data_IF_892191262465
#
_entry.id   IF_892191262465
#
_cell.length_a   1.000
_cell.length_b   1.000
_cell.length_c   1.000
_cell.angle_alpha   90.00
_cell.angle_beta   90.00
_cell.angle_gamma   90.00
#
_symmetry.space_group_name_H-M   'P 1'
#
loop_
_entity.id
_entity.type
_entity.pdbx_description
1 polymer ?
#
# COMPACT_ATOMS: atom_id res chain seq x y z
N UNK A 1 -31.56 -10.00 4.54
CA UNK A 1 -31.40 -9.58 3.20
C UNK A 1 -29.93 -8.57 3.51
N UNK A 2 -28.65 -9.24 3.41
CA UNK A 2 -27.62 -8.58 3.13
C UNK A 2 -27.52 -7.23 2.17
N UNK A 3 -27.48 -5.99 2.73
CA UNK A 3 -27.48 -5.01 1.77
C UNK A 3 -25.86 -4.84 1.54
N UNK A 4 -25.52 -4.33 0.11
CA UNK A 4 -24.35 -4.04 -0.62
C UNK A 4 -23.80 -2.61 0.08
N UNK A 5 -22.71 -3.03 0.73
CA UNK A 5 -22.26 -1.66 1.30
C UNK A 5 -21.45 -0.35 0.31
N UNK A 6 -22.14 -0.09 0.79
CA UNK A 6 -21.84 1.80 0.08
C UNK A 6 -20.22 1.65 -0.31
N UNK A 7 -19.36 1.85 0.15
CA UNK A 7 -17.31 1.61 -0.18
C UNK A 7 -17.37 0.45 -1.20
N UNK A 8 -18.19 -0.15 -1.40
CA UNK A 8 -18.20 -1.52 -2.42
C UNK A 8 -18.84 -1.21 -3.93
N UNK A 9 -19.27 -0.01 -3.92
CA UNK A 9 -20.09 0.37 -5.19
C UNK A 9 -19.09 1.14 -5.91
N UNK A 10 -18.14 0.82 -6.82
CA UNK A 10 -17.07 1.51 -7.73
C UNK A 10 -16.77 0.51 -9.21
N UNK A 11 -17.96 -0.73 -9.38
CA UNK A 11 -17.42 -0.95 -10.35
C UNK A 11 -18.75 -2.26 -10.66
N UNK A 12 -19.53 -2.29 -11.86
CA UNK A 12 -20.61 -3.44 -11.99
C UNK A 12 -20.16 -4.69 -12.29
N UNK A 13 -19.33 -5.29 -11.74
CA UNK A 13 -18.68 -6.59 -11.56
C UNK A 13 -18.06 -7.17 -10.02
N UNK A 14 -17.23 -6.39 -9.46
CA UNK A 14 -16.71 -7.09 -8.43
C UNK A 14 -17.17 -6.11 -6.69
N UNK A 15 -18.04 -7.32 -6.05
CA UNK A 15 -18.48 -7.63 -4.89
C UNK A 15 -17.05 -7.91 -4.13
N UNK A 16 -16.31 -6.91 -3.77
CA UNK A 16 -15.00 -7.46 -3.16
C UNK A 16 -15.66 -7.78 -1.19
N UNK A 17 -16.40 -6.91 -0.81
CA UNK A 17 -16.50 -7.12 0.56
C UNK A 17 -18.35 -7.15 1.12
N UNK A 18 -18.56 -7.97 2.44
CA UNK A 18 -19.88 -7.80 2.80
C UNK A 18 -20.21 -6.80 3.84
N UNK A 19 -20.80 -6.19 4.27
CA UNK A 19 -21.11 -5.24 5.41
C UNK A 19 -22.56 -5.84 6.24
N UNK A 20 -22.55 -6.36 7.18
CA UNK A 20 -23.75 -6.56 7.86
C UNK A 20 -25.02 -5.39 7.91
N UNK A 21 -23.97 -4.37 8.12
CA UNK A 21 -25.47 -2.68 8.41
C UNK A 21 -25.30 -2.59 6.94
N UNK A 22 -24.99 -2.69 6.05
CA UNK A 22 -25.55 -2.28 4.85
C UNK A 22 -24.23 -0.72 4.15
N UNK A 23 -23.06 -0.56 5.21
CA UNK A 23 -22.25 0.48 4.80
C UNK A 23 -22.14 1.44 5.78
N UNK A 24 -21.69 2.74 5.34
CA UNK A 24 -21.79 4.08 5.98
C UNK A 24 -23.54 4.62 6.18
N UNK A 25 -23.85 4.38 7.58
CA UNK A 25 -25.55 4.35 7.58
C UNK A 25 -24.86 5.70 8.44
N UNK A 26 -26.09 7.19 8.90
CA UNK A 26 -25.76 7.71 9.02
C UNK A 26 -26.65 7.38 10.69
N UNK A 27 -26.12 7.82 12.01
CA UNK A 27 -27.00 7.53 13.12
C UNK A 27 -28.18 8.16 13.22
N UNK A 28 -29.19 7.56 12.58
CA UNK A 28 -30.59 8.22 12.52
C UNK A 28 -31.23 7.32 13.75
N UNK A 29 -32.49 7.29 13.95
CA UNK A 29 -33.50 6.89 14.73
C UNK A 29 -34.25 5.76 14.24
N UNK A 30 -34.46 6.15 12.99
CA UNK A 30 -34.98 5.18 12.10
C UNK A 30 -34.64 4.41 11.43
N UNK A 31 -33.54 3.95 10.98
CA UNK A 31 -32.55 3.31 10.35
C UNK A 31 -31.45 2.25 10.88
N UNK A 32 -31.23 2.74 11.83
CA UNK A 32 -30.11 1.67 12.71
C UNK A 32 -30.32 0.92 13.94
N UNK A 33 -31.41 -0.03 13.89
CA UNK A 33 -31.14 -1.01 14.91
C UNK A 33 -29.93 -1.82 14.92
N UNK A 34 -29.45 -2.02 14.27
CA UNK A 34 -28.22 -2.90 14.06
C UNK A 34 -26.64 -1.96 14.28
N UNK A 35 -27.07 -0.81 14.27
CA UNK A 35 -25.72 -0.51 13.75
C UNK A 35 -25.04 0.22 12.99
N UNK A 36 -23.97 0.99 12.12
CA UNK A 36 -22.80 1.38 11.00
C UNK A 36 -21.79 1.51 11.63
N UNK A 37 -21.56 2.23 10.28
CA UNK A 37 -19.74 2.39 10.86
C UNK A 37 -19.67 3.51 11.77
N UNK A 38 -20.12 3.91 12.17
CA UNK A 38 -20.20 5.40 13.60
C UNK A 38 -20.03 4.20 14.80
N UNK A 39 -20.55 3.12 14.72
CA UNK A 39 -20.66 1.95 16.15
C UNK A 39 -19.63 0.67 15.54
N UNK A 40 -18.87 0.38 14.52
CA UNK A 40 -18.56 -0.16 13.66
C UNK A 40 -17.16 -0.66 14.30
N UNK A 41 -16.07 0.38 15.18
CA UNK A 41 -14.95 0.06 15.42
C UNK A 41 -14.60 -0.68 16.85
N UNK A 42 -13.24 0.01 17.54
CA UNK A 42 -13.34 -0.89 19.31
C UNK A 42 -14.17 -0.91 19.98
N UNK A 43 -14.44 -1.71 21.02
CA UNK A 43 -14.89 -1.70 22.02
C UNK A 43 -14.56 -0.30 23.15
N UNK A 44 -15.10 0.34 23.48
CA UNK A 44 -15.00 1.81 24.36
C UNK A 44 -15.52 1.53 25.76
N UNK A 45 -16.69 0.34 25.92
CA UNK A 45 -17.46 0.00 27.06
C UNK A 45 -17.92 -1.37 27.13
N UNK A 46 -17.44 -2.35 28.31
CA UNK A 46 -17.58 -3.58 27.93
C UNK A 46 -18.98 -3.46 29.04
N UNK A 47 -20.01 -4.43 28.69
CA UNK A 47 -20.80 -4.79 29.61
C UNK A 47 -21.50 -6.07 29.40
N UNK A 48 -22.01 -6.91 30.25
CA UNK A 48 -22.34 -8.36 30.24
C UNK A 48 -23.13 -8.60 29.70
N UNK A 49 -24.33 -7.54 29.57
CA UNK A 49 -25.13 -7.44 28.68
C UNK A 49 -24.87 -6.77 27.10
N UNK A 50 -25.01 -7.86 26.05
CA UNK A 50 -24.09 -7.22 25.17
C UNK A 50 -24.85 -6.24 24.18
N UNK A 51 -26.26 -5.57 24.39
CA UNK A 51 -26.99 -4.82 24.06
C UNK A 51 -26.40 -3.57 24.67
N UNK A 52 -25.69 -3.66 25.76
CA UNK A 52 -24.66 -2.16 26.47
C UNK A 52 -23.64 -2.02 26.57
N UNK A 53 -23.23 -2.51 25.38
CA UNK A 53 -21.94 -2.50 24.94
C UNK A 53 -21.49 -1.37 24.22
N UNK A 54 -20.79 -0.34 24.19
CA UNK A 54 -20.20 1.06 23.48
C UNK A 54 -19.47 0.47 22.45
N UNK A 55 -19.52 1.06 21.55
CA UNK A 55 -18.67 1.09 20.61
C UNK A 55 -18.17 1.83 19.97
N UNK A 56 -16.71 2.42 19.71
CA UNK A 56 -16.95 3.46 18.60
C UNK A 56 -16.68 3.80 17.54
N UNK A 57 -16.83 4.81 16.52
CA UNK A 57 -16.78 4.60 15.44
C UNK A 57 -15.20 3.73 14.40
N UNK A 58 -15.41 3.75 12.99
CA UNK A 58 -14.31 2.99 12.34
C UNK A 58 -13.03 4.31 12.51
N UNK A 59 -11.76 3.39 12.95
CA UNK A 59 -10.96 3.98 12.54
C UNK A 59 -10.63 4.70 11.45
N UNK A 60 -10.15 5.80 10.98
CA UNK A 60 -10.06 6.15 9.23
C UNK A 60 -11.53 6.34 8.75
N UNK A 61 -12.23 6.19 9.29
CA UNK A 61 -13.79 6.86 8.78
C UNK A 61 -14.37 5.33 7.86
N UNK A 62 -15.69 5.29 7.25
CA UNK A 62 -15.88 4.02 6.89
C UNK A 62 -15.95 3.44 5.87
N UNK A 63 -14.61 3.99 5.22
CA UNK A 63 -13.93 3.03 3.96
C UNK A 63 -12.69 1.86 5.16
N UNK A 64 -12.48 2.12 5.80
CA UNK A 64 -11.78 1.13 6.68
C UNK A 64 -12.21 -0.03 7.59
N UNK A 65 -12.93 -0.65 6.44
CA UNK A 65 -13.33 -2.15 6.63
C UNK A 65 -12.68 -3.19 7.03
N UNK A 66 -11.39 -3.03 7.32
CA UNK A 66 -10.48 -3.89 8.18
C UNK A 66 -10.43 -4.37 9.19
N UNK A 67 -11.05 -3.12 9.92
CA UNK A 67 -10.83 -2.93 11.18
C UNK A 67 -12.51 -2.33 12.00
N UNK A 68 -12.94 -2.80 11.02
CA UNK A 68 -14.53 -2.78 11.33
C UNK A 68 -15.36 -4.40 11.72
N UNK A 69 -16.05 -4.36 12.80
CA UNK A 69 -16.65 -5.32 13.30
C UNK A 69 -17.89 -5.83 12.63
N UNK A 70 -18.45 -4.82 11.71
CA UNK A 70 -19.85 -5.44 10.37
C UNK A 70 -18.82 -6.08 9.71
N UNK A 71 -17.65 -6.36 9.56
CA UNK A 71 -17.09 -5.60 8.01
C UNK A 71 -16.78 -8.38 8.00
N UNK A 72 -17.28 -8.60 6.71
CA UNK A 72 -17.50 -10.27 6.24
C UNK A 72 -16.24 -10.07 4.75
N UNK A 73 -15.44 -11.15 5.36
CA UNK A 73 -15.10 -11.20 3.87
C UNK A 73 -14.79 -13.14 2.89
N UNK A 74 -14.33 -13.19 2.40
CA UNK A 74 -14.32 -14.97 1.87
C UNK A 74 -12.43 -15.06 0.80
N UNK A 75 -12.30 -16.21 1.14
CA UNK A 75 -11.19 -16.26 0.60
C UNK A 75 -10.36 -15.98 -0.75
N UNK A 76 -11.90 -16.06 -1.57
CA UNK A 76 -11.59 -15.35 -2.98
C UNK A 76 -11.25 -13.83 -3.02
N UNK A 77 -11.43 -13.10 -1.56
CA UNK A 77 -10.51 -11.63 -1.94
C UNK A 77 -9.32 -11.71 -1.70
N UNK A 78 -8.51 -12.75 -1.06
CA UNK A 78 -7.39 -12.76 -0.68
C UNK A 78 -6.45 -11.55 -1.51
N UNK A 79 -6.91 -12.33 -2.90
CA UNK A 79 -5.59 -11.28 -3.53
C UNK A 79 -5.98 -9.63 -3.21
N UNK A 80 -6.76 -9.21 -3.46
CA UNK A 80 -7.22 -8.22 -2.95
C UNK A 80 -7.16 -7.30 -1.80
N UNK A 81 -6.90 -8.14 -0.54
CA UNK A 81 -6.71 -7.91 0.91
C UNK A 81 -5.19 -7.62 1.06
N UNK A 82 -4.46 -8.50 -0.20
CA UNK A 82 -3.01 -8.66 -0.17
C UNK A 82 -2.93 -7.22 -0.87
N UNK A 83 -3.26 -6.65 -2.05
CA UNK A 83 -2.79 -5.51 -2.32
C UNK A 83 -3.26 -4.44 -1.90
N UNK A 84 -4.02 -4.39 -0.97
CA UNK A 84 -4.44 -3.41 0.10
C UNK A 84 -3.53 -3.71 1.51
N UNK A 85 -2.92 -4.83 2.07
CA UNK A 85 -1.84 -4.96 2.98
C UNK A 85 -0.87 -4.25 2.42
N UNK A 86 -0.74 -4.53 1.15
CA UNK A 86 0.95 -4.13 0.50
C UNK A 86 1.06 -2.10 0.69
N UNK A 87 -0.66 -1.81 0.17
CA UNK A 87 -0.48 -0.19 0.19
C UNK A 87 -0.75 0.26 1.80
N UNK A 88 -1.12 -0.33 2.80
CA UNK A 88 -0.76 -0.09 4.19
C UNK A 88 0.80 -0.16 4.87
N UNK A 89 1.10 -0.98 4.04
CA UNK A 89 2.66 -1.32 4.07
C UNK A 89 3.58 0.37 3.93
N UNK A 90 3.14 0.42 2.66
CA UNK A 90 4.27 1.14 2.19
C UNK A 90 3.18 2.58 2.53
N UNK A 91 1.87 2.93 3.14
CA UNK A 91 1.42 4.27 4.13
C UNK A 91 2.31 4.32 5.22
N UNK A 92 2.20 2.97 6.15
CA UNK A 92 3.07 3.10 7.42
C UNK A 92 4.27 3.41 7.43
N UNK A 93 5.41 2.73 6.49
CA UNK A 93 6.45 3.14 6.09
C UNK A 93 6.78 4.95 5.75
N UNK A 94 5.81 5.59 4.77
CA UNK A 94 6.31 6.58 4.51
C UNK A 94 5.59 8.02 6.07
N UNK A 95 4.38 7.34 6.67
CA UNK A 95 4.11 7.98 7.95
C UNK A 95 4.91 7.71 8.58
N UNK A 96 6.25 6.90 8.90
CA UNK A 96 7.15 6.48 10.36
C UNK A 96 8.54 7.40 9.65
N UNK A 97 8.51 7.61 8.31
CA UNK A 97 10.02 8.03 7.80
C UNK A 97 9.75 9.77 8.24
N UNK A 98 8.74 10.24 7.90
CA UNK A 98 7.99 11.56 7.99
C UNK A 98 8.30 12.06 9.55
N UNK A 99 8.08 10.68 10.21
CA UNK A 99 8.35 11.23 11.87
C UNK A 99 9.33 11.46 12.20
N UNK A 100 10.09 10.62 11.52
CA UNK A 100 11.49 10.15 11.99
C UNK A 100 12.64 12.14 11.67
N UNK A 101 11.97 12.14 10.47
CA UNK A 101 12.82 13.41 9.89
C UNK A 101 12.19 14.86 10.84
N UNK A 102 10.62 14.55 11.14
CA UNK A 102 10.13 15.84 11.89
C UNK A 102 10.68 15.83 12.91
N UNK A 103 11.16 14.93 13.88
CA UNK A 103 12.10 14.10 15.30
C UNK A 103 13.27 14.81 14.94
N UNK A 104 14.05 14.38 14.07
CA UNK A 104 15.44 15.01 13.65
C UNK A 104 15.24 16.62 13.85
N UNK A 105 14.38 17.26 13.37
CA UNK A 105 13.91 18.89 13.23
C UNK A 105 14.18 19.41 14.50
N UNK A 106 12.93 18.34 15.63
CA UNK A 106 12.38 18.91 17.06
C UNK A 106 13.93 18.94 17.73
N UNK A 107 14.59 17.80 17.81
CA UNK A 107 15.50 17.42 18.35
C UNK A 107 16.48 18.68 17.84
N UNK A 108 17.07 19.35 16.87
CA UNK A 108 17.47 20.16 16.78
C UNK A 108 17.51 21.27 17.21
N UNK A 109 16.06 22.26 16.90
CA UNK A 109 15.77 22.91 17.72
C UNK A 109 15.70 23.07 19.02
N UNK A 110 15.43 22.01 19.72
CA UNK A 110 15.91 21.66 21.14
C UNK A 110 17.31 21.87 21.70
N UNK A 111 18.20 21.52 20.96
CA UNK A 111 19.19 21.47 21.35
C UNK A 111 19.82 23.05 20.40
N UNK A 112 19.33 23.88 19.77
CA UNK A 112 19.54 25.54 19.74
C UNK A 112 18.63 25.91 21.32
N UNK A 113 18.16 25.81 21.51
CA UNK A 113 17.29 26.22 22.75
C UNK A 113 18.16 26.47 24.30
N UNK A 114 18.69 24.85 23.91
CA UNK A 114 19.90 24.38 25.13
C UNK A 114 20.67 24.97 25.02
N UNK A 115 21.29 25.56 24.23
CA UNK A 115 22.48 26.45 23.64
C UNK A 115 22.15 27.82 24.12
N UNK A 116 21.24 27.86 23.74
CA UNK A 116 20.79 29.82 23.80
C UNK A 116 21.06 29.75 25.64
N UNK A 117 20.39 28.86 25.97
CA UNK A 117 19.99 28.85 27.50
C UNK A 117 21.48 28.76 28.59
N UNK A 118 22.41 27.90 28.08
CA UNK A 118 23.67 27.92 28.53
C UNK A 118 24.48 29.18 28.21
N UNK A 119 24.14 29.75 26.84
CA UNK A 119 24.97 30.89 27.16
C UNK A 119 23.96 32.58 27.39
N UNK A 120 23.08 32.17 28.57
CA UNK A 120 22.38 33.36 29.03
C UNK A 120 21.88 34.42 27.49
N UNK A 121 21.35 33.41 26.21
CA UNK A 121 20.80 34.33 25.21
C UNK A 121 19.41 33.74 25.29
N UNK A 122 18.89 34.86 25.08
CA UNK A 122 17.45 34.66 24.40
C UNK A 122 16.77 33.67 23.30
N UNK A 123 16.60 32.57 23.33
CA UNK A 123 15.85 32.08 22.45
C UNK A 123 14.27 32.31 21.74
N UNK A 124 14.89 32.48 20.32
CA UNK A 124 13.68 33.22 19.88
C UNK A 124 12.35 32.81 18.93
N UNK A 125 12.75 31.26 18.77
CA UNK A 125 11.98 30.57 17.97
C UNK A 125 10.93 29.59 18.88
N UNK A 126 10.56 30.06 20.14
CA UNK A 126 9.27 29.71 20.74
C UNK A 126 8.50 29.08 19.81
N UNK A 127 7.73 29.74 19.34
CA UNK A 127 6.43 29.51 18.35
C UNK A 127 7.15 28.26 17.37
N UNK A 128 7.94 28.17 16.54
CA UNK A 128 8.39 27.53 15.71
C UNK A 128 8.61 26.13 16.47
N UNK A 129 9.12 26.29 17.51
CA UNK A 129 9.43 24.63 18.30
C UNK A 129 7.76 24.10 18.92
N UNK A 130 7.06 25.27 19.34
CA UNK A 130 5.87 24.27 19.93
C UNK A 130 4.73 24.03 18.38
N UNK A 131 4.97 24.92 16.93
CA UNK A 131 4.23 23.93 15.97
C UNK A 131 4.50 22.73 15.53
N UNK A 132 6.04 23.01 15.81
CA UNK A 132 7.13 21.23 15.35
C UNK A 132 6.69 20.62 16.04
N UNK A 133 6.77 20.64 17.64
CA UNK A 133 6.13 19.68 18.74
C UNK A 133 4.88 19.14 18.40
N UNK A 134 4.01 19.77 17.53
CA UNK A 134 2.33 19.48 17.86
C UNK A 134 1.85 18.75 16.24
N UNK A 135 3.53 19.08 15.58
CA UNK A 135 3.37 18.29 13.99
C UNK A 135 4.08 16.99 14.15
N UNK A 136 4.96 17.18 15.19
CA UNK A 136 5.41 15.48 15.26
C UNK A 136 4.62 14.64 15.71
N UNK A 137 3.76 15.21 17.15
CA UNK A 137 2.50 14.78 17.82
C UNK A 137 2.10 14.01 16.72
N UNK A 138 1.24 14.59 16.08
CA UNK A 138 0.13 14.51 14.99
C UNK A 138 0.75 13.46 14.09
N UNK A 139 2.41 13.44 13.53
CA UNK A 139 2.93 12.38 12.79
C UNK A 139 2.68 11.16 13.07
N UNK A 140 3.13 11.41 14.42
CA UNK A 140 3.34 9.86 15.09
C UNK A 140 1.80 9.07 15.42
N UNK A 141 0.91 10.14 15.62
CA UNK A 141 -0.50 9.14 15.79
C UNK A 141 -0.81 8.82 14.65
N UNK A 142 -0.51 9.21 13.19
CA UNK A 142 -0.72 9.47 12.21
C UNK A 142 -0.12 7.39 11.95
N UNK A 143 1.01 7.55 12.16
CA UNK A 143 1.91 6.79 11.63
C UNK A 143 1.39 5.26 12.35
N UNK A 144 1.30 5.68 13.95
CA UNK A 144 0.66 4.68 14.55
C UNK A 144 -0.46 3.71 14.27
N UNK A 145 -1.61 4.60 13.58
CA UNK A 145 -2.53 4.13 13.08
C UNK A 145 -2.80 3.35 11.60
N UNK A 146 -1.47 3.93 10.11
CA UNK A 146 -1.37 3.09 9.67
C UNK A 146 -0.63 1.53 9.78
N UNK A 147 -0.18 1.77 10.85
CA UNK A 147 0.20 0.43 11.72
C UNK A 147 -0.32 -0.04 12.27
N UNK A 148 -1.54 0.40 12.81
CA UNK A 148 -2.79 -0.22 13.21
C UNK A 148 -3.43 -1.41 12.09
N UNK A 149 -3.49 -0.34 11.24
CA UNK A 149 -4.63 -0.91 9.92
C UNK A 149 -3.68 -1.72 9.83
N UNK A 150 -2.46 -1.57 9.56
CA UNK A 150 -1.26 -2.64 8.58
C UNK A 150 -1.45 -4.06 9.37
N UNK A 151 -1.48 -4.31 11.09
CA UNK A 151 -1.88 -5.55 11.51
C UNK A 151 -2.83 -5.92 11.34
N UNK A 152 -3.84 -5.32 11.86
CA UNK A 152 -5.24 -5.76 11.23
C UNK A 152 -5.80 -6.33 9.77
N UNK A 153 -4.72 -5.73 8.99
CA UNK A 153 -5.19 -6.64 7.35
C UNK A 153 -4.46 -7.52 7.91
N UNK A 154 -2.72 -7.53 8.20
CA UNK A 154 -2.33 -8.59 8.44
C UNK A 154 -3.27 -9.94 9.11
N UNK A 155 -3.73 -9.87 10.26
CA UNK A 155 -4.52 -10.65 11.25
C UNK A 155 -5.61 -11.69 10.26
N UNK A 156 -6.15 -10.66 9.84
CA UNK A 156 -7.69 -10.75 8.75
C UNK A 156 -6.92 -12.02 7.61
N UNK A 157 -5.84 -11.74 7.22
CA UNK A 157 -5.78 -12.84 5.68
C UNK A 157 -5.22 -13.84 6.34
N UNK A 158 -4.58 -13.88 7.60
CA UNK A 158 -4.14 -15.25 8.41
C UNK A 158 -5.25 -16.06 8.96
N UNK A 159 -6.36 -15.66 9.32
CA UNK A 159 -7.00 -16.01 9.38
C UNK A 159 -8.27 -16.56 8.51
N UNK A 160 -8.24 -15.77 7.08
CA UNK A 160 -8.70 -16.36 6.39
C UNK A 160 -8.27 -17.61 5.74
N UNK A 161 -6.69 -17.41 5.78
CA UNK A 161 -6.14 -19.28 5.44
C UNK A 161 -5.88 -19.99 6.22
N UNK A 162 -5.73 -20.21 7.80
CA UNK A 162 -6.24 -21.04 8.35
C UNK A 162 -7.84 -21.47 8.29
N UNK A 163 -8.66 -20.57 8.06
CA UNK A 163 -9.70 -21.23 7.72
C UNK A 163 -10.06 -22.19 6.73
N UNK A 164 -9.18 -21.42 5.37
CA UNK A 164 -9.45 -22.45 4.13
C UNK A 164 -8.68 -23.81 4.20
N UNK A 165 -7.35 -23.66 5.05
CA UNK A 165 -6.25 -25.07 5.54
C UNK A 165 -7.32 -25.83 5.96
N UNK A 166 -8.19 -25.40 7.14
CA UNK A 166 -8.87 -26.04 7.45
C UNK A 166 -10.47 -27.00 7.07
N UNK A 167 -10.78 -25.71 5.95
CA UNK A 167 -11.50 -26.64 5.07
C UNK A 167 -11.21 -27.71 4.21
N UNK A 168 -9.94 -27.77 3.83
CA UNK A 168 -9.41 -28.41 2.72
C UNK A 168 -8.82 -29.78 3.12
N UNK A 169 -8.79 -29.88 4.65
CA UNK A 169 -8.72 -31.00 5.80
C UNK A 169 -9.84 -32.42 5.35
N UNK A 170 -11.21 -31.32 5.55
CA UNK A 170 -12.30 -31.86 5.88
C UNK A 170 -13.18 -31.93 4.43
N UNK A 171 -13.03 -33.11 4.02
CA UNK A 171 -13.52 -33.31 2.20
C UNK A 171 -15.03 -32.69 2.33
N UNK A 172 -15.53 -31.84 3.08
CA UNK A 172 -16.97 -31.06 2.54
C UNK A 172 -17.14 -30.19 1.12
N UNK A 173 -17.74 -31.43 0.38
CA UNK A 173 -17.96 -30.37 -0.72
C UNK A 173 -18.47 -29.31 -1.26
N UNK A 174 -18.46 -28.08 -0.40
CA UNK A 174 -18.49 -26.95 -0.82
C UNK A 174 -17.10 -26.20 -0.95
N UNK A 175 -16.10 -26.81 -1.58
CA UNK A 175 -14.81 -26.22 -1.80
C UNK A 175 -15.20 -25.02 -2.68
N UNK A 176 -14.92 -23.60 -2.06
CA UNK A 176 -14.71 -22.11 -2.37
C UNK A 176 -13.19 -22.17 -2.88
N UNK A 177 -12.78 -22.16 -3.46
CA UNK A 177 -11.65 -22.57 -4.22
C UNK A 177 -11.02 -20.82 -4.41
N UNK A 178 -9.68 -21.11 -3.85
CA UNK A 178 -8.97 -20.13 -3.83
C UNK A 178 -8.83 -19.78 -5.54
N UNK A 179 -8.65 -18.88 -6.05
CA UNK A 179 -8.09 -18.50 -7.20
C UNK A 179 -6.65 -18.13 -7.48
N UNK A 180 -6.29 -19.81 -7.31
CA UNK A 180 -4.89 -19.33 -7.18
C UNK A 180 -4.01 -20.41 -6.56
N UNK A 181 -2.77 -20.94 -6.55
CA UNK A 181 -2.21 -22.21 -6.54
C UNK A 181 -1.73 -21.75 -5.29
N UNK A 182 -1.42 -22.56 -4.43
CA UNK A 182 -1.14 -23.01 -2.92
C UNK A 182 0.53 -22.08 -2.86
N UNK A 183 1.29 -21.75 -3.97
CA UNK A 183 2.53 -21.52 -4.15
C UNK A 183 1.95 -19.91 -4.14
N UNK A 184 1.11 -19.41 -4.84
CA UNK A 184 0.40 -18.01 -4.99
C UNK A 184 0.02 -16.96 -3.79
N UNK A 185 -0.24 -17.87 -3.24
CA UNK A 185 -1.23 -17.65 -1.72
C UNK A 185 0.08 -17.52 -0.92
N UNK A 186 0.72 -18.52 -0.80
CA UNK A 186 2.17 -18.59 -0.06
C UNK A 186 2.74 -17.30 -0.21
N UNK A 187 3.33 -16.62 -1.78
CA UNK A 187 4.13 -15.40 -2.17
C UNK A 187 2.92 -14.45 -1.50
N UNK A 188 1.70 -13.95 -1.98
CA UNK A 188 1.31 -13.23 -1.70
C UNK A 188 1.65 -12.83 -0.41
N UNK A 189 1.43 -13.94 0.91
CA UNK A 189 1.74 -13.64 2.13
C UNK A 189 3.19 -13.18 2.58
N UNK A 190 4.35 -13.26 1.93
CA UNK A 190 5.61 -13.17 2.54
C UNK A 190 5.83 -12.03 2.88
N UNK A 191 5.79 -11.71 4.10
CA UNK A 191 5.95 -10.50 4.69
C UNK A 191 7.02 -9.86 3.96
N UNK A 192 7.18 -8.30 3.45
CA UNK A 192 8.62 -7.50 3.10
C UNK A 192 8.33 -7.04 3.94
N UNK A 193 9.54 -7.24 4.86
CA UNK A 193 10.66 -6.74 5.78
C UNK A 193 11.78 -6.02 4.72
N UNK A 194 11.49 -5.10 4.20
CA UNK A 194 12.64 -4.46 3.46
C UNK A 194 12.53 -2.71 4.05
N UNK A 195 13.76 -2.05 3.76
CA UNK A 195 13.83 -0.85 3.71
C UNK A 195 14.20 -0.08 2.24
N UNK A 196 13.94 -1.33 1.12
CA UNK A 196 13.75 -0.44 -0.40
C UNK A 196 12.55 0.23 -0.64
N UNK A 197 12.84 1.36 -1.08
CA UNK A 197 11.64 1.94 -1.47
C UNK A 197 11.26 1.79 -2.78
N UNK A 198 12.18 1.38 -3.88
CA UNK A 198 12.07 0.64 -5.29
C UNK A 198 10.93 -0.64 -5.29
N UNK A 199 11.42 -1.40 -4.58
CA UNK A 199 10.70 -2.85 -3.92
C UNK A 199 8.93 -2.46 -3.41
N UNK A 200 8.87 -1.31 -2.32
CA UNK A 200 7.59 -1.58 -2.06
C UNK A 200 6.76 -0.60 -3.08
N UNK A 201 7.50 0.27 -3.78
CA UNK A 201 6.33 1.20 -5.01
C UNK A 201 6.58 0.16 -5.87
N UNK A 202 7.00 -1.04 -6.34
CA UNK A 202 7.10 -1.80 -7.70
C UNK A 202 5.35 -2.92 -6.99
N UNK A 203 6.00 -3.25 -5.84
CA UNK A 203 4.66 -3.94 -5.93
C UNK A 203 3.35 -3.48 -5.57
N UNK A 204 3.30 -2.20 -5.18
CA UNK A 204 2.23 -1.81 -4.86
C UNK A 204 1.07 -1.60 -6.42
N UNK A 205 2.63 -0.45 -7.36
CA UNK A 205 2.17 -0.04 -8.76
C UNK A 205 1.78 -1.29 -9.58
N UNK A 206 2.73 -3.29 -9.28
CA UNK A 206 2.09 -3.94 -9.43
C UNK A 206 0.54 -4.20 -9.79
N UNK A 207 0.58 -4.25 -8.24
CA UNK A 207 -1.46 -4.74 -7.59
C UNK A 207 -2.60 -3.84 -8.22
N UNK A 208 -1.98 -2.24 -8.12
CA UNK A 208 -2.78 -1.58 -8.57
C UNK A 208 -3.03 -1.74 -10.68
N UNK A 209 -2.08 -2.41 -11.30
CA UNK A 209 -2.44 -2.55 -12.50
C UNK A 209 -4.20 -3.18 -12.73
N UNK A 210 -3.78 -4.12 -12.14
CA UNK A 210 -5.33 -5.46 -11.85
C UNK A 210 -7.08 -4.02 -10.90
N UNK A 211 -6.54 -3.85 -9.98
CA UNK A 211 -7.09 -3.07 -9.31
C UNK A 211 -7.68 -1.66 -9.65
N UNK A 212 -8.59 -1.10 -9.95
CA UNK A 212 -8.55 0.36 -10.19
C UNK A 212 -9.20 1.27 -9.11
N UNK A 213 -9.25 0.39 -8.28
CA UNK A 213 -9.50 1.06 -6.70
C UNK A 213 -7.87 2.07 -6.37
N UNK A 214 -7.32 0.38 -5.98
CA UNK A 214 -5.80 1.36 -6.04
C UNK A 214 -5.38 1.85 -6.52
N UNK A 215 -5.49 2.71 -8.62
CA UNK A 215 -5.32 3.24 -8.90
C UNK A 215 -5.79 4.63 -8.45
N UNK A 216 -6.76 4.96 -8.14
CA UNK A 216 -7.71 6.32 -7.30
C UNK A 216 -6.96 6.74 -6.38
N UNK A 217 -6.34 5.49 -5.61
CA UNK A 217 -5.79 5.59 -4.19
C UNK A 217 -4.02 6.13 -4.45
N UNK A 218 -3.67 5.35 -5.27
CA UNK A 218 -2.09 5.67 -5.84
C UNK A 218 -1.79 7.20 -6.32
N UNK A 219 -3.19 7.83 -6.69
CA UNK A 219 -3.30 8.79 -7.81
C UNK A 219 -2.98 9.92 -6.82
N UNK A 220 -4.07 9.72 -4.86
CA UNK A 220 -3.82 10.72 -4.15
C UNK A 220 -2.18 10.63 -3.22
N UNK A 221 -1.44 9.83 -3.54
CA UNK A 221 -0.04 9.80 -3.36
C UNK A 221 0.61 9.63 -4.07
N UNK A 222 2.02 10.22 -4.44
CA UNK A 222 3.08 10.44 -5.42
C UNK A 222 3.17 9.20 -5.53
N UNK A 223 3.22 8.01 -5.42
CA UNK A 223 3.60 6.72 -5.59
C UNK A 223 4.02 6.55 -7.13
N UNK A 224 3.01 6.19 -7.77
CA UNK A 224 3.41 6.49 -9.75
C UNK A 224 4.85 6.82 -9.63
N UNK A 225 4.02 8.43 -9.92
CA UNK A 225 5.72 9.29 -9.82
C UNK A 225 6.48 9.44 -9.26
N UNK A 226 6.92 8.89 -8.12
CA UNK A 226 8.03 8.27 -7.19
C UNK A 226 8.70 7.23 -8.09
N UNK A 227 8.06 6.08 -8.20
CA UNK A 227 8.33 5.21 -8.80
C UNK A 227 9.31 5.57 -10.38
N UNK A 228 8.34 6.13 -10.96
CA UNK A 228 8.69 6.22 -12.61
C UNK A 228 9.83 7.50 -12.57
N UNK A 229 10.11 8.46 -11.46
CA UNK A 229 11.51 9.44 -11.20
C UNK A 229 11.96 8.72 -11.06
N UNK A 230 12.74 7.73 -10.18
CA UNK A 230 13.76 6.18 -9.70
C UNK A 230 13.87 5.68 -11.35
N UNK A 231 12.96 5.39 -11.77
CA UNK A 231 13.19 4.68 -13.15
C UNK A 231 13.87 5.56 -14.48
N UNK A 232 13.46 6.57 -14.49
CA UNK A 232 13.91 7.59 -15.34
C UNK A 232 15.48 7.81 -15.26
N UNK A 233 15.80 7.98 -13.91
CA UNK A 233 16.91 8.03 -13.31
C UNK A 233 17.94 6.92 -13.69
N UNK A 234 17.77 6.09 -13.80
CA UNK A 234 18.01 4.54 -14.39
C UNK A 234 18.38 4.60 -15.59
N UNK A 235 17.25 4.74 -16.35
CA UNK A 235 17.67 5.48 -17.98
C UNK A 235 18.14 6.40 -18.51
N UNK A 236 18.57 8.02 -17.41
CA UNK A 236 19.77 8.63 -17.93
C UNK A 236 20.82 8.36 -17.77
N UNK A 237 21.05 7.62 -16.74
CA UNK A 237 22.36 7.19 -16.00
C UNK A 237 23.28 6.01 -17.11
N UNK A 238 22.13 5.79 -18.08
CA UNK A 238 22.48 4.38 -18.73
C UNK A 238 22.65 5.49 -20.22
N UNK A 239 21.90 6.64 -20.68
CA UNK A 239 21.79 7.35 -21.70
C UNK A 239 20.65 6.92 -22.49
N UNK A 240 19.85 6.70 -21.72
CA UNK A 240 18.35 6.57 -22.43
C UNK A 240 17.72 8.00 -21.96
N UNK A 241 16.37 8.30 -22.79
CA UNK A 241 16.07 9.23 -22.28
C UNK A 241 14.34 9.15 -21.62
N UNK A 242 14.56 10.34 -20.39
CA UNK A 242 13.28 9.88 -19.25
C UNK A 242 12.12 9.58 -19.54
N UNK A 243 11.73 8.49 -20.52
CA UNK A 243 10.61 8.30 -20.94
C UNK A 243 9.11 8.42 -20.18
N UNK A 244 9.23 8.11 -19.13
CA UNK A 244 8.54 7.59 -17.98
C UNK A 244 8.01 9.85 -17.42
N UNK A 245 8.62 10.60 -17.59
CA UNK A 245 8.75 11.80 -17.02
C UNK A 245 7.54 12.25 -18.26
N UNK A 246 7.05 11.86 -19.65
CA UNK A 246 6.51 12.12 -20.82
C UNK A 246 4.78 11.20 -20.83
N UNK A 247 4.94 10.41 -19.81
CA UNK A 247 3.63 9.46 -19.57
C UNK A 247 3.06 10.09 -18.59
N UNK A 248 1.84 9.65 -18.96
CA UNK A 248 0.29 9.81 -18.00
C UNK A 248 0.54 8.87 -16.96
N UNK A 249 -0.19 8.95 -15.86
CA UNK A 249 -0.20 8.02 -14.86
C UNK A 249 -0.29 6.77 -15.20
N UNK A 250 -1.58 6.10 -15.72
CA UNK A 250 -1.78 5.35 -16.29
C UNK A 250 -0.90 4.37 -17.59
N UNK A 251 0.06 5.00 -18.10
CA UNK A 251 0.57 5.06 -18.89
C UNK A 251 1.88 4.56 -18.00
N UNK A 252 2.50 5.20 -17.45
CA UNK A 252 3.73 5.26 -15.83
C UNK A 252 3.20 3.77 -15.58
N UNK A 253 2.22 3.53 -15.33
CA UNK A 253 2.18 2.30 -14.64
C UNK A 253 1.89 1.08 -14.96
N UNK A 254 1.38 1.03 -16.27
CA UNK A 254 1.33 -0.39 -17.27
C UNK A 254 3.05 -0.16 -17.84
N UNK A 255 3.90 0.47 -18.21
CA UNK A 255 4.69 0.49 -18.87
C UNK A 255 6.01 0.21 -17.43
N UNK A 256 5.95 0.83 -16.89
CA UNK A 256 7.16 0.31 -15.72
C UNK A 256 6.85 -0.94 -15.08
N UNK A 257 5.68 -1.44 -15.08
CA UNK A 257 5.18 -3.05 -14.25
C UNK A 257 6.06 -3.70 -14.99
N UNK A 258 5.79 -3.29 -16.49
CA UNK A 258 5.52 -4.78 -17.63
C UNK A 258 7.57 -4.63 -17.56
N UNK A 259 8.21 -3.15 -17.48
CA UNK A 259 10.22 -3.59 -17.68
C UNK A 259 9.73 -4.08 -16.12
N UNK A 260 9.76 -3.43 -14.98
CA UNK A 260 10.16 -4.56 -13.81
C UNK A 260 9.80 -6.02 -13.73
N UNK A 261 8.59 -6.48 -14.00
CA UNK A 261 7.61 -7.54 -13.89
C UNK A 261 8.60 -8.64 -15.09
N UNK A 262 9.33 -7.93 -16.04
CA UNK A 262 9.96 -8.67 -17.29
C UNK A 262 11.45 -9.30 -16.49
N UNK A 263 12.13 -8.00 -16.02
CA UNK A 263 13.49 -7.95 -14.65
C UNK A 263 13.24 -9.08 -13.70
N UNK A 264 12.37 -8.98 -12.66
CA UNK A 264 12.30 -9.54 -12.03
C UNK A 264 12.35 -11.49 -12.75
N UNK A 265 11.13 -11.67 -13.54
CA UNK A 265 11.01 -12.77 -13.82
C UNK A 265 12.46 -13.24 -14.88
N UNK A 266 13.39 -12.66 -14.93
CA UNK A 266 14.71 -13.20 -15.58
C UNK A 266 15.63 -13.04 -14.20
N UNK A 267 15.30 -12.36 -13.06
CA UNK A 267 16.18 -12.58 -11.57
C UNK A 267 15.99 -13.79 -10.90
N UNK A 268 14.84 -13.98 -10.99
CA UNK A 268 14.49 -14.91 -10.68
C UNK A 268 13.00 -15.86 -10.75
N UNK A 269 13.13 -16.59 -11.60
CA UNK A 269 11.64 -17.46 -12.27
C UNK A 269 11.02 -18.28 -11.84
N UNK A 270 11.47 -18.45 -10.55
CA UNK A 270 11.06 -19.38 -9.63
C UNK A 270 10.25 -18.83 -8.37
N UNK A 271 10.55 -17.55 -7.99
CA UNK A 271 10.16 -16.46 -6.98
C UNK A 271 10.06 -15.63 -7.52
N UNK A 272 8.78 -15.10 -7.56
CA UNK A 272 8.34 -13.73 -8.47
C UNK A 272 9.05 -12.50 -7.54
N UNK A 273 8.63 -12.62 -5.29
CA UNK A 273 8.98 -11.63 -4.95
C UNK A 273 10.66 -11.72 -5.13
N UNK A 274 11.06 -12.69 -4.78
CA UNK A 274 12.24 -12.72 -4.99
C UNK A 274 12.92 -12.07 -5.95
N UNK A 275 12.41 -12.33 -7.33
CA UNK A 275 12.83 -11.99 -8.46
C UNK A 275 13.00 -10.08 -8.23
N UNK A 276 11.31 -9.51 -7.59
CA UNK A 276 11.19 -7.91 -7.68
C UNK A 276 12.51 -7.74 -6.22
N UNK A 277 12.61 -8.24 -5.90
CA UNK A 277 13.88 -8.15 -4.38
C UNK A 277 15.32 -7.77 -5.27
N UNK A 278 15.44 -9.16 -6.22
CA UNK A 278 16.73 -8.78 -6.80
C UNK A 278 17.05 -7.45 -7.65
N UNK A 279 15.70 -7.18 -8.23
CA UNK A 279 15.93 -6.42 -9.43
C UNK A 279 15.94 -4.52 -8.65
N UNK A 280 14.88 -4.53 -7.46
CA UNK A 280 15.05 -3.29 -6.64
C UNK A 280 16.52 -3.17 -6.18
N UNK A 281 17.44 -4.15 -5.34
CA UNK A 281 18.45 -4.30 -5.13
C UNK A 281 19.63 -3.67 -6.35
N UNK A 282 19.46 -4.41 -7.24
CA UNK A 282 20.16 -4.18 -8.31
C UNK A 282 20.15 -2.92 -8.83
N UNK A 283 19.16 -2.04 -8.75
CA UNK A 283 19.25 -0.91 -9.36
C UNK A 283 19.16 0.03 -8.05
N UNK A 284 19.19 0.23 -6.79
CA UNK A 284 19.57 0.41 -6.16
C UNK A 284 20.78 0.97 -5.84
N UNK A 285 21.64 -0.49 -6.05
CA UNK A 285 23.24 -0.70 -5.72
C UNK A 285 23.79 0.32 -7.05
N UNK A 286 23.11 0.21 -8.09
CA UNK A 286 23.79 0.96 -9.66
C UNK A 286 24.30 -0.18 -10.08
N UNK A 287 24.23 -1.63 -9.62
CA UNK A 287 24.85 -2.35 -10.57
C UNK A 287 24.51 -2.44 -11.95
N UNK A 288 23.00 -1.91 -12.34
CA UNK A 288 22.74 -1.64 -13.87
C UNK A 288 23.77 -1.22 -14.46
N UNK A 289 25.10 0.13 -14.02
CA UNK A 289 26.06 0.48 -14.54
C UNK A 289 27.05 -0.41 -15.28
N UNK A 290 27.15 -1.51 -14.66
CA UNK A 290 28.33 -2.64 -15.08
C UNK A 290 27.70 -3.54 -15.83
N UNK A 291 26.94 -4.08 -15.29
CA UNK A 291 25.81 -5.52 -15.98
C UNK A 291 24.53 -4.85 -16.96
N UNK A 292 24.41 -5.27 -18.18
CA UNK A 292 23.71 -4.71 -19.16
C UNK A 292 22.48 -5.90 -19.36
N UNK A 293 23.06 -7.20 -19.08
CA UNK A 293 22.08 -8.19 -19.63
C UNK A 293 20.40 -7.95 -18.90
N UNK A 294 20.48 -7.74 -17.84
CA UNK A 294 18.91 -7.55 -17.01
C UNK A 294 18.46 -6.83 -17.44
N UNK A 295 18.98 -4.60 -17.49
CA UNK A 295 18.39 -4.12 -18.22
C UNK A 295 18.38 -3.88 -19.64
N UNK A 296 19.16 -4.03 -20.26
CA UNK A 296 18.86 -4.25 -21.48
C UNK A 296 17.23 -5.20 -21.80
N UNK A 297 16.91 -6.10 -21.54
CA UNK A 297 16.04 -7.19 -21.27
C UNK A 297 14.48 -6.46 -21.09
N UNK A 298 14.96 -5.38 -20.02
CA UNK A 298 13.88 -4.66 -19.40
C UNK A 298 13.31 -3.21 -20.26
N UNK A 299 14.70 -2.53 -21.20
CA UNK A 299 14.11 -1.96 -22.15
C UNK A 299 13.30 -2.65 -22.83
N UNK A 300 13.74 -3.85 -23.41
CA UNK A 300 12.78 -5.05 -24.65
C UNK A 300 11.64 -4.53 -24.42
N UNK A 301 11.04 -4.92 -22.88
CA UNK A 301 9.61 -5.17 -22.46
C UNK A 301 8.83 -4.10 -22.46
N UNK A 302 9.99 -2.73 -21.71
CA UNK A 302 9.69 -1.11 -21.97
C UNK A 302 8.95 -0.95 -23.51
N UNK A 303 9.94 -0.65 -24.19
CA UNK A 303 9.65 -0.35 -25.59
C UNK A 303 8.37 -1.13 -26.06
N UNK A 304 7.88 -2.41 -26.21
CA UNK A 304 7.01 -3.40 -26.51
C UNK A 304 5.66 -2.63 -25.51
N UNK A 305 5.59 -2.81 -24.68
CA UNK A 305 4.47 -1.99 -24.05
C UNK A 305 4.36 -0.26 -24.77
N UNK A 306 5.42 0.18 -24.57
CA UNK A 306 5.51 1.59 -25.00
C UNK A 306 4.47 1.68 -26.49
N UNK A 307 4.93 1.09 -27.55
CA UNK A 307 4.91 0.74 -29.14
C UNK A 307 2.64 0.29 -28.77
N UNK A 308 2.69 -0.70 -27.81
CA UNK A 308 1.31 -1.33 -27.94
C UNK A 308 0.28 -0.13 -27.44
N UNK A 309 0.97 0.93 -26.27
CA UNK A 309 0.06 2.06 -25.58
C UNK A 309 -0.12 3.12 -27.04
N UNK A 310 0.19 3.22 -28.51
CA UNK A 310 0.12 4.26 -29.11
C UNK A 310 0.25 5.59 -29.28
N UNK A 311 1.29 5.91 -28.12
CA UNK A 311 1.56 7.39 -27.35
C UNK A 311 2.83 7.68 -27.62
N UNK A 312 3.91 7.05 -27.48
CA UNK A 312 5.19 7.44 -27.73
C UNK A 312 5.93 6.99 -28.93
N UNK A 313 6.26 7.03 -30.19
CA UNK A 313 7.83 6.82 -30.81
C UNK A 313 9.00 6.95 -30.05
N UNK A 314 9.11 6.05 -29.26
CA UNK A 314 10.43 5.75 -28.99
C UNK A 314 11.69 6.07 -29.95
N UNK A 315 11.88 7.11 -30.31
CA UNK A 315 13.34 6.92 -31.58
C UNK A 315 14.30 6.82 -30.54
N UNK A 316 14.85 5.76 -30.84
CA UNK A 316 16.55 5.22 -30.91
C UNK A 316 16.78 4.98 -29.21
N UNK A 317 15.70 4.24 -28.57
CA UNK A 317 16.48 3.21 -27.34
C UNK A 317 16.91 1.85 -27.62
N UNK A 318 17.58 1.92 -28.94
CA UNK A 318 17.93 0.55 -29.61
C UNK A 318 19.07 0.55 -30.58
N UNK A 319 19.68 1.99 -30.62
CA UNK A 319 20.83 2.67 -31.35
C UNK A 319 22.15 2.81 -30.28
N UNK A 320 22.05 2.46 -29.21
CA UNK A 320 22.94 3.40 -27.86
C UNK A 320 23.64 1.81 -27.52
#
# INVERSE_FOLDING_TARGET
QFRKSCCCQRSPGELLRLCLVGGNTVKSDEVSTLGGCWNGGELIQDSKVVANRIYGSVPHGPENCIRCRWFITEARYLPALNAHFNQLSYKAHQAANLSVEIEGELESLKDEQFFCEEQGKPFIKHDELQALQRRYEKQQVEADEYAKDWIACFELIHKIIRVEEARNKDDTKDKLIAVGSEQDVSHALKFIETDSELLHLSLICEDAEFYPDLQDELRKTPAIEKRSRKLSRVLMKKGFEPIFMEMDDKQQLIAANAMLRHMAKIADPDDKLEGYRKVANYIEAGEYLNDNKLFSQGIHALTDKAINLNSIALPNLLEG
#
